data_IF_544024123699
#
_entry.id   IF_544024123699
#
_cell.length_a   1.000
_cell.length_b   1.000
_cell.length_c   1.000
_cell.angle_alpha   90.00
_cell.angle_beta   90.00
_cell.angle_gamma   90.00
#
_symmetry.space_group_name_H-M   'P 1'
#
loop_
_entity.id
_entity.type
_entity.pdbx_description
1 polymer ?
#
# COMPACT_ATOMS: atom_id res chain seq x y z
N UNK A 1 4.99 -12.20 4.84
CA UNK A 1 4.22 -11.47 3.92
C UNK A 1 4.26 -11.92 2.45
N UNK A 2 3.29 -11.21 2.21
CA UNK A 2 3.61 -11.14 0.14
C UNK A 2 4.06 -9.66 -0.22
N UNK A 3 4.13 -8.79 0.93
CA UNK A 3 4.03 -7.20 0.26
C UNK A 3 5.37 -7.13 1.93
N UNK A 4 5.84 -5.98 0.99
CA UNK A 4 7.57 -5.02 2.47
C UNK A 4 6.67 -5.29 3.39
N UNK A 5 6.84 -4.92 4.87
CA UNK A 5 6.86 -4.26 5.66
C UNK A 5 6.22 -2.40 5.51
N UNK A 6 7.06 -1.64 4.82
CA UNK A 6 7.18 -0.55 4.14
C UNK A 6 5.79 -0.54 3.09
N UNK A 7 5.41 -1.54 2.42
CA UNK A 7 4.02 -1.71 1.34
C UNK A 7 2.78 -1.79 2.68
N UNK A 8 2.61 -2.69 3.40
CA UNK A 8 2.13 -3.08 4.80
C UNK A 8 1.91 -1.59 5.15
N UNK A 9 2.63 -0.68 5.77
CA UNK A 9 2.38 0.27 6.28
C UNK A 9 2.03 1.32 5.53
N UNK A 10 2.20 1.63 4.19
CA UNK A 10 1.46 2.67 3.49
C UNK A 10 0.26 2.58 3.19
N UNK A 11 -0.35 0.90 3.05
CA UNK A 11 -1.94 0.64 3.31
C UNK A 11 -2.11 1.37 4.02
N UNK A 12 -2.02 0.82 5.31
CA UNK A 12 -2.23 1.40 6.60
C UNK A 12 -2.69 2.95 6.69
N UNK A 13 -1.34 3.08 6.76
CA UNK A 13 -1.69 4.50 6.91
C UNK A 13 -2.66 5.39 6.11
N UNK A 14 -2.61 5.17 4.61
CA UNK A 14 -3.59 5.89 3.53
C UNK A 14 -5.00 5.35 3.82
N UNK A 15 -5.39 3.91 4.54
CA UNK A 15 -6.46 4.11 5.01
C UNK A 15 -6.81 4.59 6.04
N UNK A 16 -5.69 4.99 7.14
CA UNK A 16 -6.07 5.81 7.95
C UNK A 16 -6.26 7.52 7.94
N UNK A 17 -5.75 7.66 7.04
CA UNK A 17 -5.96 8.88 6.12
C UNK A 17 -7.20 9.02 5.36
N UNK A 18 -7.92 8.10 4.64
CA UNK A 18 -9.17 8.16 4.21
C UNK A 18 -10.30 8.18 5.15
N UNK A 19 -10.20 7.47 6.38
CA UNK A 19 -11.34 7.85 7.70
C UNK A 19 -11.17 9.24 8.15
N UNK A 20 -10.33 10.38 7.56
CA UNK A 20 -10.26 11.66 8.05
C UNK A 20 -10.76 12.31 6.97
N UNK A 21 -11.75 13.67 7.87
CA UNK A 21 -12.62 14.49 7.07
C UNK A 21 -11.56 14.58 5.35
N UNK A 22 -12.00 15.47 4.39
CA UNK A 22 -11.27 15.71 3.13
C UNK A 22 -10.37 16.61 3.54
N UNK A 23 -9.18 16.71 3.07
CA UNK A 23 -8.65 18.09 3.59
C UNK A 23 -7.65 17.77 4.57
N UNK A 24 -8.32 17.59 5.79
CA UNK A 24 -7.70 17.59 6.94
C UNK A 24 -6.29 17.18 7.13
N UNK A 25 -5.41 18.02 7.53
CA UNK A 25 -3.82 17.64 7.88
C UNK A 25 -3.68 16.93 8.90
N UNK A 26 -3.24 15.78 8.86
CA UNK A 26 -2.93 14.67 9.85
C UNK A 26 -1.68 14.90 10.10
N UNK A 27 -1.28 14.64 11.66
CA UNK A 27 0.26 14.88 11.60
C UNK A 27 0.63 13.24 11.84
N UNK A 28 1.97 13.08 11.00
CA UNK A 28 2.89 11.91 10.85
C UNK A 28 2.81 10.95 11.79
N UNK A 29 3.33 11.81 13.37
CA UNK A 29 3.18 11.19 14.89
C UNK A 29 1.64 10.47 15.28
N UNK A 30 -0.06 11.49 14.86
CA UNK A 30 -0.50 10.56 14.96
C UNK A 30 -0.94 9.19 14.56
N UNK A 31 -0.67 9.36 13.49
CA UNK A 31 -0.64 8.16 12.32
C UNK A 31 0.33 7.20 13.00
N UNK A 32 1.42 7.40 13.00
CA UNK A 32 2.56 6.63 13.52
C UNK A 32 2.02 5.68 14.71
N UNK A 33 1.26 6.51 15.91
CA UNK A 33 0.77 5.82 17.18
C UNK A 33 -0.38 5.09 16.87
N UNK A 34 -1.54 5.98 16.09
CA UNK A 34 -2.69 5.22 16.10
C UNK A 34 -2.78 3.64 15.38
N UNK A 35 -1.76 3.72 14.14
CA UNK A 35 -1.65 2.19 13.08
C UNK A 35 -0.33 1.42 13.93
N UNK A 36 0.32 2.24 14.80
CA UNK A 36 1.61 1.55 15.87
C UNK A 36 2.64 0.92 14.98
N UNK A 37 2.78 2.11 13.93
CA UNK A 37 3.73 1.85 12.86
C UNK A 37 5.16 2.68 12.84
N UNK A 38 6.45 2.10 12.99
CA UNK A 38 7.61 2.83 13.02
C UNK A 38 7.76 4.02 12.52
N UNK A 39 7.45 5.29 13.41
CA UNK A 39 7.61 6.45 12.55
C UNK A 39 8.56 6.78 11.15
N UNK A 40 10.37 6.32 11.77
CA UNK A 40 11.13 6.58 10.60
C UNK A 40 10.60 5.43 9.47
N UNK A 41 10.13 4.51 9.36
CA UNK A 41 9.39 3.92 7.89
C UNK A 41 8.08 4.29 7.34
N UNK A 42 7.10 4.80 8.58
CA UNK A 42 6.02 6.01 8.16
C UNK A 42 6.94 6.82 6.92
N UNK A 43 8.28 7.70 7.77
CA UNK A 43 7.90 9.31 7.60
C UNK A 43 8.79 8.42 5.87
N UNK A 44 9.37 7.67 5.67
CA UNK A 44 10.06 7.58 4.42
C UNK A 44 8.69 7.20 2.93
N UNK A 45 8.03 6.36 3.64
CA UNK A 45 6.40 5.86 2.98
C UNK A 45 5.65 6.96 2.67
N UNK A 46 5.41 7.76 3.12
CA UNK A 46 4.85 9.17 3.51
C UNK A 46 5.44 10.27 1.64
N UNK A 47 7.00 10.17 1.55
CA UNK A 47 7.76 10.61 1.22
C UNK A 47 7.71 10.31 -0.18
N UNK A 48 7.70 8.64 -0.05
CA UNK A 48 7.31 8.03 -2.09
C UNK A 48 6.09 8.62 -2.27
N UNK A 49 4.80 8.19 -1.20
CA UNK A 49 3.33 8.78 -1.73
C UNK A 49 3.16 9.81 -2.18
N UNK A 50 3.61 11.02 -1.25
CA UNK A 50 3.87 12.47 -1.47
C UNK A 50 4.84 12.31 -3.14
N UNK A 51 5.57 12.09 -3.83
CA UNK A 51 6.27 12.54 -4.76
C UNK A 51 5.27 11.53 -6.17
N UNK A 52 4.90 10.35 -5.90
CA UNK A 52 3.86 10.09 -6.25
C UNK A 52 2.00 10.88 -6.76
N UNK A 53 2.06 11.57 -5.59
CA UNK A 53 0.83 12.49 -6.11
C UNK A 53 -0.08 11.99 -5.18
N UNK A 54 -0.27 11.04 -4.23
CA UNK A 54 -1.21 10.41 -3.71
C UNK A 54 -2.00 10.93 -1.92
N UNK A 55 -0.73 11.69 -1.82
CA UNK A 55 -1.05 12.42 -0.45
C UNK A 55 -0.38 14.05 -1.09
N UNK A 56 -0.80 14.70 -0.05
CA UNK A 56 -0.70 16.08 -0.24
C UNK A 56 0.30 16.62 1.56
N UNK A 57 1.23 16.99 1.67
CA UNK A 57 2.35 17.49 2.90
C UNK A 57 2.11 19.01 3.25
N UNK A 58 1.73 19.12 4.11
CA UNK A 58 2.07 20.60 4.64
C UNK A 58 3.33 20.67 5.82
N UNK A 59 4.26 21.29 6.00
CA UNK A 59 5.36 21.79 6.54
C UNK A 59 4.89 22.71 7.86
N UNK A 60 5.29 22.64 8.88
CA UNK A 60 5.66 23.75 10.00
C UNK A 60 4.37 22.97 11.04
N UNK A 61 4.61 23.26 12.62
CA UNK A 61 3.50 23.44 13.81
C UNK A 61 2.24 21.71 13.47
N UNK A 62 1.35 22.98 12.64
CA UNK A 62 -0.17 22.17 12.45
C UNK A 62 0.18 21.77 10.80
N UNK A 63 1.55 21.30 10.11
CA UNK A 63 1.51 20.72 9.23
C UNK A 63 1.36 18.85 9.54
N UNK A 64 1.19 18.31 7.94
CA UNK A 64 0.33 17.03 8.18
C UNK A 64 0.57 16.41 7.15
N UNK A 65 -0.27 15.47 6.58
CA UNK A 65 -0.62 14.60 5.59
C UNK A 65 -1.93 14.75 5.36
N UNK A 66 -2.57 14.64 4.00
CA UNK A 66 -4.00 14.38 3.80
C UNK A 66 -4.26 13.50 2.01
N UNK A 67 -5.28 13.05 2.20
CA UNK A 67 -5.36 12.47 0.61
C UNK A 67 -5.11 13.28 -0.37
N UNK A 68 -4.61 13.51 -1.55
CA UNK A 68 -4.92 14.61 -2.66
C UNK A 68 -5.62 14.48 -3.46
N UNK A 69 -6.60 13.13 -3.24
CA UNK A 69 -7.68 13.21 -4.59
C UNK A 69 -8.70 11.96 -3.76
N UNK A 70 -9.96 11.47 -4.23
CA UNK A 70 -10.91 10.85 -3.37
C UNK A 70 -9.94 9.14 -3.13
N UNK A 71 -10.35 8.69 -2.11
CA UNK A 71 -10.44 7.33 -1.79
C UNK A 71 -10.93 6.23 -2.96
N UNK A 72 -12.06 6.67 -3.59
CA UNK A 72 -12.05 5.89 -4.81
C UNK A 72 -11.53 5.89 -6.16
N UNK A 73 -10.43 6.74 -6.12
CA UNK A 73 -9.49 6.77 -7.09
C UNK A 73 -8.41 6.74 -7.11
N UNK A 74 -7.98 5.93 -5.53
CA UNK A 74 -6.80 5.83 -5.10
C UNK A 74 -7.13 3.66 -5.35
N UNK A 75 -6.26 3.50 -6.17
CA UNK A 75 -6.27 1.65 -5.99
C UNK A 75 -5.18 1.51 -4.89
N UNK A 76 -5.04 -0.33 -4.64
CA UNK A 76 -4.04 -0.34 -3.73
C UNK A 76 -2.61 -0.35 -5.00
N UNK A 77 -3.03 -0.87 -6.02
CA UNK A 77 -2.04 -0.59 -7.06
C UNK A 77 -1.21 0.54 -6.98
N UNK A 78 -1.67 1.59 -6.90
CA UNK A 78 -1.19 2.83 -6.73
C UNK A 78 -0.66 3.01 -5.60
N UNK A 79 -0.92 2.60 -4.32
CA UNK A 79 -0.48 2.51 -3.06
C UNK A 79 1.13 1.56 -3.22
N UNK A 80 0.92 0.46 -3.43
CA UNK A 80 2.12 -0.73 -3.46
C UNK A 80 3.54 -0.51 -4.41
N UNK A 81 3.31 -0.11 -5.18
CA UNK A 81 3.86 -0.41 -6.41
C UNK A 81 4.80 0.96 -6.55
N UNK A 82 5.03 2.23 -5.98
CA UNK A 82 6.23 2.94 -5.89
C UNK A 82 7.07 2.45 -4.73
N UNK A 83 6.92 1.44 -3.88
CA UNK A 83 7.24 0.78 -2.58
C UNK A 83 8.05 -0.49 -3.03
N UNK A 84 7.37 -1.63 -3.43
CA UNK A 84 7.53 -3.29 -3.78
C UNK A 84 7.82 -3.15 -5.22
N UNK A 85 8.02 -2.01 -6.22
CA UNK A 85 7.81 -2.49 -7.51
C UNK A 85 7.39 -3.45 -8.30
N UNK A 86 5.51 -3.59 -8.24
CA UNK A 86 4.87 -4.34 -8.37
C UNK A 86 5.34 -4.65 -10.09
N UNK A 87 5.31 -3.64 -10.89
CA UNK A 87 5.93 -3.31 -11.82
C UNK A 87 6.54 -4.36 -12.65
N UNK A 88 8.04 -4.29 -11.55
CA UNK A 88 9.17 -4.89 -12.27
C UNK A 88 8.86 -6.45 -12.19
N UNK A 89 7.56 -7.17 -11.44
CA UNK A 89 7.29 -8.58 -11.18
C UNK A 89 7.58 -8.81 -12.41
N UNK A 90 7.10 -8.61 -13.98
CA UNK A 90 7.19 -9.36 -14.79
C UNK A 90 8.71 -8.98 -15.59
N UNK A 91 9.55 -8.86 -14.44
CA UNK A 91 10.78 -8.91 -15.00
C UNK A 91 11.68 -10.18 -14.17
N UNK A 92 10.76 -9.97 -13.12
CA UNK A 92 11.53 -10.56 -11.96
C UNK A 92 11.05 -12.65 -12.10
N UNK A 93 12.51 -13.30 -11.65
CA UNK A 93 11.97 -14.67 -12.13
C UNK A 93 11.55 -15.27 -10.50
N UNK A 94 10.68 -16.13 -10.50
CA UNK A 94 10.53 -16.72 -9.13
C UNK A 94 11.44 -17.70 -8.45
N UNK A 95 12.51 -18.07 -9.49
CA UNK A 95 13.56 -18.67 -9.02
C UNK A 95 14.51 -17.67 -8.25
N UNK A 96 14.58 -16.49 -8.56
CA UNK A 96 15.62 -15.81 -8.22
C UNK A 96 16.78 -15.94 -9.56
N UNK A 97 16.37 -15.90 -10.68
CA UNK A 97 17.30 -15.49 -11.62
C UNK A 97 16.37 -13.98 -12.46
N UNK A 98 17.95 -13.66 -12.71
CA UNK A 98 17.53 -12.14 -12.62
C UNK A 98 16.66 -11.63 -13.70
N UNK A 99 16.66 -12.77 -14.84
CA UNK A 99 15.60 -12.24 -15.98
C UNK A 99 14.19 -12.53 -16.08
N UNK A 100 13.04 -12.80 -16.09
CA UNK A 100 12.13 -13.66 -16.58
C UNK A 100 11.47 -13.27 -17.75
N UNK A 101 11.77 -14.25 -19.20
CA UNK A 101 11.07 -13.77 -20.70
C UNK A 101 10.64 -14.93 -21.25
N UNK A 102 9.95 -15.08 -22.20
CA UNK A 102 9.30 -16.20 -22.55
C UNK A 102 10.65 -16.62 -23.46
N UNK A 103 11.63 -15.94 -23.70
CA UNK A 103 12.69 -16.54 -24.63
C UNK A 103 13.45 -17.06 -23.40
N UNK A 104 13.46 -16.92 -22.15
CA UNK A 104 14.10 -17.61 -21.24
C UNK A 104 13.21 -18.40 -20.31
N UNK A 105 12.82 -18.64 -20.50
CA UNK A 105 11.52 -19.27 -19.61
C UNK A 105 11.91 -20.41 -18.73
N UNK A 106 12.04 -20.36 -17.69
CA UNK A 106 12.36 -21.34 -16.72
C UNK A 106 10.96 -22.70 -16.16
N UNK A 107 11.12 -23.39 -15.56
CA UNK A 107 10.04 -24.30 -15.82
C UNK A 107 8.50 -24.18 -14.98
N UNK A 108 9.29 -23.06 -14.19
CA UNK A 108 7.73 -21.91 -13.83
C UNK A 108 7.18 -21.03 -14.01
N UNK A 109 7.77 -20.63 -15.74
CA UNK A 109 7.49 -19.64 -16.39
C UNK A 109 6.07 -19.13 -16.39
N UNK A 110 5.39 -19.91 -17.13
CA UNK A 110 4.10 -19.77 -17.25
C UNK A 110 2.84 -19.94 -16.47
N UNK A 111 3.44 -20.53 -15.19
CA UNK A 111 2.35 -20.41 -13.70
C UNK A 111 3.34 -18.72 -13.13
N UNK A 112 4.03 -18.65 -13.36
CA UNK A 112 4.71 -17.60 -12.15
C UNK A 112 3.96 -16.17 -13.06
N UNK A 113 4.04 -16.02 -14.54
CA UNK A 113 3.15 -15.42 -15.53
C UNK A 113 1.73 -14.95 -14.97
N UNK A 114 1.33 -16.02 -14.99
CA UNK A 114 -0.53 -16.13 -14.34
C UNK A 114 -0.41 -15.54 -13.02
N UNK A 115 0.30 -15.93 -12.65
CA UNK A 115 0.57 -15.62 -10.61
C UNK A 115 0.18 -14.19 -10.78
N UNK A 116 1.27 -13.18 -11.42
CA UNK A 116 1.69 -11.87 -11.01
C UNK A 116 1.21 -11.37 -11.38
N UNK A 117 0.48 -11.66 -12.98
CA UNK A 117 -1.00 -10.79 -13.71
C UNK A 117 -1.89 -10.80 -12.64
N UNK A 118 -2.35 -11.73 -12.40
CA UNK A 118 -3.61 -11.97 -10.67
C UNK A 118 -3.01 -11.25 -9.52
N UNK A 119 -1.62 -11.38 -9.44
CA UNK A 119 -1.60 -10.11 -7.85
C UNK A 119 -1.95 -8.84 -8.84
N UNK A 120 -1.06 -8.24 -9.25
CA UNK A 120 -1.73 -6.69 -10.21
C UNK A 120 -3.27 -6.85 -10.27
N UNK A 121 -3.98 -7.54 -11.02
CA UNK A 121 -4.98 -7.13 -11.67
C UNK A 121 -6.02 -7.47 -9.70
N UNK A 122 -5.54 -7.87 -9.12
CA UNK A 122 -6.07 -7.83 -7.64
C UNK A 122 -5.37 -6.63 -6.87
N UNK A 123 -4.86 -5.93 -7.01
CA UNK A 123 -4.63 -4.26 -6.57
C UNK A 123 -5.29 -3.62 -7.47
N UNK A 124 -5.47 -3.57 -8.50
CA UNK A 124 -5.77 -2.63 -9.36
C UNK A 124 -7.17 -2.86 -9.22
N UNK A 125 -7.83 -3.44 -9.24
CA UNK A 125 -9.37 -3.96 -8.63
C UNK A 125 -9.77 -3.46 -7.16
N UNK A 126 -8.92 -3.06 -6.40
CA UNK A 126 -9.69 -2.28 -5.08
C UNK A 126 -8.96 -0.67 -4.82
N UNK A 127 -10.14 -0.13 -4.81
CA UNK A 127 -9.82 1.10 -4.28
C UNK A 127 -9.48 1.19 -2.89
N UNK A 128 -8.93 2.39 -2.42
CA UNK A 128 -9.07 2.76 -0.98
C UNK A 128 -9.67 2.90 -0.28
N UNK A 129 -11.42 3.07 -0.74
CA UNK A 129 -12.63 3.44 -0.27
C UNK A 129 -13.36 1.68 -0.01
N UNK A 130 -12.77 1.07 -0.94
CA UNK A 130 -13.24 -0.61 -0.93
C UNK A 130 -12.60 -0.95 0.53
N UNK A 131 -11.36 -0.18 0.87
CA UNK A 131 -10.65 -1.21 2.48
C UNK A 131 -11.29 -0.57 3.54
N UNK A 132 -11.60 0.53 3.58
CA UNK A 132 -12.23 1.18 5.09
C UNK A 132 -13.08 0.41 5.93
N UNK A 133 -14.06 0.36 5.01
CA UNK A 133 -15.45 -0.38 5.47
C UNK A 133 -15.07 -1.79 5.96
N UNK A 134 -14.41 -2.95 5.02
CA UNK A 134 -14.08 -4.08 5.63
C UNK A 134 -12.98 -4.04 6.51
N UNK A 135 -11.67 -3.39 6.79
CA UNK A 135 -11.20 -3.40 7.85
C UNK A 135 -11.56 -2.75 9.17
N UNK A 136 -12.36 -2.07 9.17
CA UNK A 136 -13.23 -1.73 10.37
C UNK A 136 -13.52 -2.97 10.96
N UNK A 137 -14.60 -3.74 9.81
CA UNK A 137 -15.22 -5.33 10.25
C UNK A 137 -14.00 -6.03 10.60
N UNK A 138 -13.08 -6.16 9.95
CA UNK A 138 -11.54 -7.30 10.25
C UNK A 138 -11.27 -6.88 11.70
N UNK A 139 -11.17 -5.32 12.05
CA UNK A 139 -10.53 -4.97 13.09
C UNK A 139 -11.54 -5.43 14.46
N UNK A 140 -12.81 -5.52 14.11
CA UNK A 140 -14.04 -5.54 14.99
C UNK A 140 -14.02 -7.31 15.34
N UNK A 141 -13.88 -7.97 14.77
CA UNK A 141 -14.30 -9.61 14.68
C UNK A 141 -12.76 -10.10 15.11
N UNK A 142 -11.62 -9.39 15.34
CA UNK A 142 -10.45 -9.97 15.46
C UNK A 142 -10.44 -9.58 17.00
N UNK A 143 -11.06 -8.05 17.19
CA UNK A 143 -10.86 -8.10 18.47
C UNK A 143 -11.92 -8.80 19.29
N UNK A 144 -13.19 -9.28 18.82
CA UNK A 144 -13.91 -10.03 19.45
C UNK A 144 -13.89 -10.89 19.61
N UNK A 145 -12.95 -12.01 18.48
CA UNK A 145 -12.19 -13.29 18.89
C UNK A 145 -11.12 -13.34 19.38
N UNK A 146 -10.27 -12.31 20.22
CA UNK A 146 -9.27 -13.09 20.90
C UNK A 146 -8.20 -12.93 19.85
N UNK A 147 -8.40 -12.69 18.39
CA UNK A 147 -7.35 -13.34 17.47
C UNK A 147 -5.91 -12.11 17.01
N UNK A 148 -4.70 -12.77 16.94
CA UNK A 148 -3.61 -11.89 16.89
C UNK A 148 -3.14 -12.45 15.48
#
# INVERSE_FOLDING_TARGET
>A
MLYSKAAEYAIRAMVYLSEQPPGELIQLKDVAEKENIPFHFLAKTMQILSRKGLVRSHRGPRGGFCLSRKPEEITLYDIVDPIDHIANYDEICILGIDVCSDEAACPLHDDWTKIRAQIRLTLEGKSLAQMVGKLEEKRRIVAEKGLQ
#
